data_IF_288394369314
#
_entry.id   IF_288394369314
#
_cell.length_a   1.000
_cell.length_b   1.000
_cell.length_c   1.000
_cell.angle_alpha   90.00
_cell.angle_beta   90.00
_cell.angle_gamma   90.00
#
_symmetry.space_group_name_H-M   'P 1'
#
loop_
_entity.id
_entity.type
_entity.pdbx_description
1 polymer ?
#
# COMPACT_ATOMS: atom_id res chain seq x y z
N UNK A 1 -12.01 -27.01 25.11
CA UNK A 1 -12.63 -27.06 23.66
C UNK A 1 -12.79 -25.28 23.26
N UNK A 2 -13.07 -24.96 24.22
CA UNK A 2 -13.82 -23.77 23.90
C UNK A 2 -12.48 -22.04 24.20
N UNK A 3 -11.80 -22.34 24.19
CA UNK A 3 -10.55 -21.92 24.73
C UNK A 3 -9.31 -22.19 23.30
N UNK A 4 -9.35 -22.97 22.81
CA UNK A 4 -9.11 -23.06 21.37
C UNK A 4 -9.60 -22.44 20.78
N UNK A 5 -10.57 -21.82 20.26
CA UNK A 5 -11.85 -20.95 19.60
C UNK A 5 -11.40 -18.74 19.25
N UNK A 6 -11.16 -18.98 20.37
CA UNK A 6 -10.60 -17.93 21.21
C UNK A 6 -9.62 -17.16 20.69
N UNK A 7 -8.43 -18.31 20.76
CA UNK A 7 -7.60 -18.16 19.50
C UNK A 7 -7.09 -17.64 18.36
N UNK A 8 -8.41 -17.77 17.67
CA UNK A 8 -8.56 -17.90 15.88
C UNK A 8 -8.34 -15.77 16.14
N UNK A 9 -7.14 -15.43 15.94
CA UNK A 9 -7.46 -13.56 15.95
C UNK A 9 -7.80 -13.28 14.74
N UNK A 10 -8.94 -12.27 15.07
CA UNK A 10 -9.74 -11.42 14.12
C UNK A 10 -8.74 -10.96 12.78
N UNK A 11 -9.27 -11.52 11.67
CA UNK A 11 -8.14 -11.49 10.45
C UNK A 11 -8.73 -10.30 10.38
N UNK A 12 -7.82 -9.11 10.20
CA UNK A 12 -8.07 -7.91 9.19
C UNK A 12 -7.87 -8.08 8.29
N UNK A 13 -8.76 -7.00 7.33
CA UNK A 13 -8.80 -6.89 5.33
C UNK A 13 -8.34 -5.85 5.24
N UNK A 14 -7.06 -5.35 4.50
CA UNK A 14 -7.11 -4.17 3.94
C UNK A 14 -7.09 -4.08 2.48
N UNK A 15 -7.50 -3.29 1.28
CA UNK A 15 -7.82 -3.26 0.28
C UNK A 15 -6.50 -2.40 -0.04
N UNK A 16 -5.89 -3.33 -1.03
CA UNK A 16 -4.21 -2.68 -1.68
C UNK A 16 -4.63 -2.06 -2.72
N UNK A 17 -5.88 -2.36 -3.79
CA UNK A 17 -6.15 -1.59 -5.28
C UNK A 17 -7.46 -1.88 -5.29
N UNK A 18 -8.05 -0.94 -6.24
CA UNK A 18 -9.11 -1.27 -7.30
C UNK A 18 -8.95 -1.30 -8.33
N UNK A 19 -9.13 -2.18 -9.61
CA UNK A 19 -8.67 -1.55 -10.81
C UNK A 19 -10.17 -2.10 -11.88
N UNK A 20 -10.47 -0.71 -12.59
CA UNK A 20 -11.12 -1.24 -13.67
C UNK A 20 -10.62 -1.66 -15.07
N UNK A 21 -11.61 -2.45 -15.37
CA UNK A 21 -11.36 -3.63 -16.30
C UNK A 21 -12.16 -3.46 -17.12
N UNK A 22 -12.01 -3.78 -18.77
CA UNK A 22 -12.95 -3.75 -19.45
C UNK A 22 -12.37 -4.95 -20.91
N UNK A 23 -13.70 -5.61 -20.90
CA UNK A 23 -13.54 -6.44 -22.18
C UNK A 23 -14.18 -6.11 -23.26
N UNK A 24 -13.50 -5.91 -24.44
CA UNK A 24 -14.06 -5.07 -25.91
C UNK A 24 -15.01 -6.47 -26.33
N UNK A 25 -15.90 -6.13 -26.84
CA UNK A 25 -16.71 -7.36 -27.38
C UNK A 25 -17.80 -5.97 -28.71
N UNK A 26 -18.61 -6.72 -29.57
CA UNK A 26 -18.69 -6.27 -30.95
C UNK A 26 -19.62 -4.93 -30.39
N UNK A 27 -20.74 -4.91 -29.69
CA UNK A 27 -21.37 -3.57 -29.56
C UNK A 27 -20.72 -2.58 -28.07
N UNK A 28 -19.36 -2.67 -28.03
CA UNK A 28 -18.95 -1.78 -27.05
C UNK A 28 -18.10 -2.73 -25.65
N UNK A 29 -17.89 -1.88 -24.50
CA UNK A 29 -16.66 -2.36 -23.82
C UNK A 29 -17.55 -2.73 -22.50
N UNK A 30 -17.45 -3.83 -21.82
CA UNK A 30 -18.09 -4.56 -21.03
C UNK A 30 -16.80 -4.47 -19.89
N UNK A 31 -17.15 -3.55 -18.75
CA UNK A 31 -16.39 -3.10 -17.43
C UNK A 31 -16.69 -4.12 -16.88
N UNK A 32 -15.50 -4.68 -15.74
CA UNK A 32 -15.50 -5.24 -14.40
C UNK A 32 -14.59 -4.45 -13.35
N UNK A 33 -14.57 -4.64 -12.03
CA UNK A 33 -13.79 -4.24 -11.39
C UNK A 33 -12.89 -5.71 -10.42
N UNK A 34 -11.67 -5.08 -10.88
CA UNK A 34 -10.49 -6.18 -9.90
C UNK A 34 -9.92 -5.57 -8.24
N UNK A 35 -10.22 -6.59 -7.85
CA UNK A 35 -10.02 -5.97 -6.23
C UNK A 35 -8.45 -6.86 -5.90
N UNK A 36 -7.72 -6.32 -5.47
CA UNK A 36 -6.78 -6.97 -4.29
C UNK A 36 -7.16 -6.74 -3.20
N UNK A 37 -6.70 -8.00 -2.14
CA UNK A 37 -7.01 -7.85 -0.95
C UNK A 37 -6.03 -8.41 -0.16
N UNK A 38 -5.65 -7.94 1.20
CA UNK A 38 -4.67 -9.01 2.05
C UNK A 38 -5.57 -8.73 3.64
N UNK A 39 -5.34 -10.02 3.84
CA UNK A 39 -5.60 -10.39 5.13
C UNK A 39 -4.84 -10.66 6.00
N UNK A 40 -4.91 -10.28 7.20
CA UNK A 40 -3.47 -10.83 8.33
C UNK A 40 -4.35 -10.74 9.31
N UNK A 41 -3.65 -11.28 10.44
CA UNK A 41 -4.00 -11.49 12.08
C UNK A 41 -2.58 -10.96 13.21
N UNK A 42 -1.91 -9.62 12.33
CA UNK A 42 -0.80 -9.40 12.98
C UNK A 42 -0.03 -10.18 14.43
N UNK A 43 0.13 -11.42 13.89
CA UNK A 43 0.51 -12.72 14.43
C UNK A 43 1.39 -13.56 13.64
N UNK A 44 1.31 -12.80 12.28
CA UNK A 44 2.68 -13.67 11.49
C UNK A 44 1.63 -14.17 10.66
N UNK A 45 0.57 -14.54 10.69
CA UNK A 45 -0.33 -15.07 9.23
C UNK A 45 -0.71 -13.59 8.66
N UNK A 46 -0.83 -14.13 7.51
CA UNK A 46 -0.81 -13.44 6.09
C UNK A 46 -1.50 -13.93 4.89
N UNK A 47 -2.48 -13.42 4.29
CA UNK A 47 -2.97 -13.85 3.12
C UNK A 47 -3.44 -12.45 2.01
N UNK A 48 -3.13 -13.09 0.64
CA UNK A 48 -3.71 -11.86 -0.62
C UNK A 48 -4.70 -12.51 -1.28
N UNK A 49 -5.92 -12.09 -1.83
CA UNK A 49 -6.25 -12.69 -3.04
C UNK A 49 -6.95 -11.36 -4.04
N UNK A 50 -6.91 -11.63 -5.17
CA UNK A 50 -7.02 -11.21 -6.36
C UNK A 50 -8.86 -11.94 -6.96
N UNK A 51 -9.87 -10.88 -7.02
CA UNK A 51 -10.44 -11.32 -7.64
C UNK A 51 -11.65 -10.14 -8.91
N UNK A 52 -12.12 -10.65 -9.33
CA UNK A 52 -13.00 -9.70 -10.62
C UNK A 52 -14.80 -9.89 -10.08
N UNK A 53 -15.13 -8.69 -10.17
CA UNK A 53 -16.35 -8.77 -10.45
C UNK A 53 -17.17 -7.75 -11.11
N UNK A 54 -18.60 -7.53 -11.78
CA UNK A 54 -19.07 -6.27 -12.41
C UNK A 54 -19.29 -5.57 -11.27
N UNK A 55 -19.30 -5.87 -9.90
CA UNK A 55 -19.49 -4.55 -8.95
C UNK A 55 -18.37 -4.85 -7.75
N UNK A 56 -17.86 -3.85 -7.32
CA UNK A 56 -16.88 -3.60 -6.70
C UNK A 56 -17.10 -4.13 -4.93
N UNK A 57 -18.17 -4.31 -4.84
CA UNK A 57 -18.12 -4.70 -2.91
C UNK A 57 -18.29 -6.14 -3.03
N UNK A 58 -18.79 -6.90 -3.97
CA UNK A 58 -19.09 -8.32 -4.63
C UNK A 58 -17.48 -8.64 -5.32
N UNK A 59 -16.65 -7.98 -6.00
CA UNK A 59 -15.26 -7.90 -5.85
C UNK A 59 -14.25 -8.12 -5.09
N UNK A 60 -14.27 -7.26 -3.68
CA UNK A 60 -13.78 -7.29 -2.38
C UNK A 60 -14.15 -8.78 -1.80
N UNK A 61 -15.51 -8.97 -1.44
CA UNK A 61 -15.50 -10.18 -0.64
C UNK A 61 -15.27 -11.07 -1.67
N UNK A 62 -14.81 -11.34 -3.10
CA UNK A 62 -14.46 -12.80 -3.18
C UNK A 62 -12.98 -12.44 -3.20
N UNK A 63 -12.33 -11.57 -3.24
CA UNK A 63 -10.76 -11.26 -3.20
C UNK A 63 -10.68 -11.63 -1.56
N UNK A 64 -11.31 -11.53 -0.24
CA UNK A 64 -11.19 -11.75 0.89
C UNK A 64 -11.46 -13.33 1.16
N UNK A 65 -12.55 -13.61 0.32
CA UNK A 65 -12.49 -15.18 0.32
C UNK A 65 -11.47 -16.03 0.04
N UNK A 66 -10.57 -15.26 -0.99
CA UNK A 66 -9.58 -15.82 -1.43
C UNK A 66 -8.33 -15.47 -0.66
N UNK A 67 -7.97 -14.43 -0.21
CA UNK A 67 -6.90 -14.20 1.12
C UNK A 67 -6.84 -15.30 2.27
N UNK A 68 -8.13 -15.37 2.71
CA UNK A 68 -8.03 -16.53 3.91
C UNK A 68 -7.82 -17.78 3.52
N UNK A 69 -7.94 -18.16 2.19
CA UNK A 69 -7.71 -19.93 1.92
C UNK A 69 -6.26 -19.86 2.08
N UNK A 70 -5.44 -18.78 1.00
CA UNK A 70 -4.21 -18.63 0.91
C UNK A 70 -3.75 -18.05 2.05
N UNK A 71 -3.57 -18.18 3.36
CA UNK A 71 -3.27 -17.58 4.18
C UNK A 71 -1.17 -18.53 4.62
N UNK A 72 -0.79 -17.89 4.43
CA UNK A 72 1.35 -18.29 5.06
C UNK A 72 1.05 -17.86 6.02
N UNK A 73 2.07 -18.24 7.06
CA UNK A 73 3.06 -17.89 8.21
C UNK A 73 4.38 -17.71 8.02
N UNK A 74 4.46 -16.13 8.56
CA UNK A 74 5.78 -15.24 8.16
C UNK A 74 6.19 -16.02 10.03
N UNK A 75 7.79 -16.17 10.11
CA UNK A 75 8.46 -16.21 11.16
C UNK A 75 9.10 -14.73 11.92
N UNK A 76 9.22 -14.26 12.73
CA UNK A 76 8.83 -12.80 13.14
C UNK A 76 9.97 -12.93 14.39
N UNK A 77 10.56 -11.58 14.51
CA UNK A 77 11.71 -12.19 15.89
C UNK A 77 11.48 -10.43 16.44
N UNK A 78 10.53 -10.87 17.17
CA UNK A 78 10.00 -9.68 18.10
C UNK A 78 9.11 -8.68 17.25
N UNK A 79 9.39 -7.41 16.92
CA UNK A 79 9.23 -6.51 15.91
C UNK A 79 9.29 -5.75 14.48
N UNK A 80 10.24 -7.08 14.06
CA UNK A 80 11.69 -7.00 12.65
C UNK A 80 11.37 -8.56 12.22
N UNK A 81 12.03 -8.81 11.00
CA UNK A 81 12.05 -9.69 10.22
C UNK A 81 13.53 -10.25 10.74
N UNK A 82 13.47 -11.62 11.15
CA UNK A 82 14.76 -12.21 11.14
C UNK A 82 16.25 -12.42 10.17
N UNK A 83 15.78 -11.78 9.39
CA UNK A 83 17.26 -11.55 8.52
C UNK A 83 16.58 -10.96 6.89
N UNK A 84 18.19 -10.38 6.08
CA UNK A 84 17.07 -9.60 5.36
C UNK A 84 17.48 -10.64 3.90
N UNK A 85 15.49 -10.60 3.28
CA UNK A 85 15.87 -11.49 2.24
C UNK A 85 15.38 -10.19 1.05
N UNK A 86 15.47 -10.74 -0.15
CA UNK A 86 14.59 -10.53 -1.92
C UNK A 86 13.52 -10.77 -1.97
N UNK A 87 12.14 -10.67 -2.31
CA UNK A 87 11.46 -11.40 -3.28
C UNK A 87 11.04 -10.98 -4.56
N UNK A 88 11.24 -11.72 -5.69
CA UNK A 88 11.31 -11.60 -6.95
C UNK A 88 9.43 -11.81 -7.63
N UNK A 89 8.90 -11.14 -8.25
CA UNK A 89 8.04 -11.90 -8.90
C UNK A 89 7.75 -10.87 -10.46
N UNK A 90 7.94 -11.59 -10.93
CA UNK A 90 8.23 -10.98 -12.56
C UNK A 90 9.19 -10.09 -12.65
N UNK A 91 9.08 -8.76 -13.51
CA UNK A 91 9.89 -7.50 -13.35
C UNK A 91 9.92 -7.07 -11.79
N UNK A 92 9.48 -7.13 -11.06
CA UNK A 92 9.51 -6.34 -9.79
C UNK A 92 10.20 -7.33 -8.28
N UNK A 93 11.04 -6.40 -8.17
CA UNK A 93 11.79 -7.06 -6.86
C UNK A 93 11.69 -6.34 -6.01
N UNK A 94 11.79 -6.38 -4.25
CA UNK A 94 11.16 -6.28 -2.90
C UNK A 94 12.61 -6.33 -2.56
N UNK A 95 13.18 -5.72 -1.50
CA UNK A 95 14.29 -6.42 -0.29
C UNK A 95 13.40 -5.69 0.46
N UNK A 96 13.25 -6.37 1.73
CA UNK A 96 13.04 -6.19 2.83
C UNK A 96 14.78 -6.00 3.61
N UNK A 97 14.77 -5.28 4.89
CA UNK A 97 15.82 -5.41 5.75
C UNK A 97 15.15 -4.91 7.10
N UNK A 98 15.81 -5.65 8.21
CA UNK A 98 15.84 -6.17 9.84
C UNK A 98 15.78 -4.46 9.96
N UNK A 99 14.75 -3.85 10.85
CA UNK A 99 15.28 -2.68 11.27
C UNK A 99 15.12 -2.58 13.00
N UNK A 100 16.29 -1.79 13.80
CA UNK A 100 16.22 -1.80 15.02
C UNK A 100 14.65 -1.03 15.91
N UNK A 101 14.32 -1.58 16.72
CA UNK A 101 13.31 -0.52 17.61
C UNK A 101 13.01 0.47 17.25
N UNK A 102 11.85 1.01 17.08
CA UNK A 102 11.45 2.52 17.08
C UNK A 102 11.91 2.99 15.51
N UNK A 103 12.28 2.27 14.46
CA UNK A 103 12.51 2.39 12.98
C UNK A 103 11.29 3.01 12.70
N UNK A 104 10.36 1.94 12.82
CA UNK A 104 9.05 2.36 11.93
C UNK A 104 9.10 1.35 10.97
N UNK A 105 7.79 0.99 9.75
CA UNK A 105 8.06 0.68 8.76
C UNK A 105 8.31 1.82 7.81
N UNK A 106 9.57 1.94 7.12
CA UNK A 106 9.71 2.39 5.71
C UNK A 106 9.42 1.70 4.63
N UNK A 107 8.31 1.64 4.58
CA UNK A 107 7.75 1.20 3.02
C UNK A 107 6.87 2.01 2.26
N UNK A 108 6.54 1.36 0.92
CA UNK A 108 5.74 1.77 -0.11
C UNK A 108 4.65 1.46 0.21
N UNK A 109 3.11 2.37 0.03
CA UNK A 109 2.11 2.17 0.46
C UNK A 109 1.51 0.33 0.47
N UNK A 110 1.55 -0.21 -0.56
CA UNK A 110 1.41 -1.81 -0.60
C UNK A 110 2.58 -2.41 0.07
N UNK A 111 3.72 -2.61 0.33
CA UNK A 111 4.06 -3.01 1.27
C UNK A 111 4.35 -2.41 2.39
N UNK A 112 3.96 -1.78 3.41
CA UNK A 112 3.13 -1.60 4.50
C UNK A 112 1.92 -1.87 5.19
N UNK A 113 1.10 -1.73 4.00
CA UNK A 113 0.25 -2.65 4.70
C UNK A 113 0.44 -4.21 4.86
N UNK A 114 1.07 -4.38 4.15
CA UNK A 114 1.35 -5.89 4.19
C UNK A 114 2.08 -6.09 5.78
N UNK A 115 2.94 -5.76 5.57
CA UNK A 115 3.96 -5.06 7.25
C UNK A 115 2.89 -5.21 8.16
N UNK A 116 2.23 -4.16 7.95
CA UNK A 116 1.29 -4.07 9.42
C UNK A 116 0.41 -5.31 9.78
N UNK A 117 -0.26 -5.71 8.59
CA UNK A 117 -0.74 -6.44 8.61
C UNK A 117 -0.33 -8.22 9.08
N UNK A 118 0.64 -8.21 9.18
CA UNK A 118 1.97 -9.46 9.64
C UNK A 118 2.21 -9.29 11.09
N UNK A 119 2.16 -7.85 11.22
CA UNK A 119 2.84 -7.33 12.80
C UNK A 119 3.91 -6.74 12.56
N UNK A 120 4.63 -6.60 11.76
CA UNK A 120 6.22 -6.22 12.13
C UNK A 120 6.08 -4.69 11.54
N UNK A 121 6.72 -4.51 12.87
CA UNK A 121 6.60 -2.92 13.30
C UNK A 121 7.88 -2.26 13.14
N UNK A 122 8.92 -2.51 12.73
CA UNK A 122 10.58 -1.62 12.66
C UNK A 122 11.03 -2.99 11.34
N UNK A 123 10.87 -2.34 10.09
CA UNK A 123 11.15 -2.83 8.85
C UNK A 123 11.74 -1.69 7.71
N UNK A 124 12.71 -1.95 7.09
CA UNK A 124 12.74 -1.10 5.94
C UNK A 124 13.07 -1.62 4.94
N UNK A 125 12.50 -1.11 3.40
CA UNK A 125 11.82 -1.87 2.52
C UNK A 125 12.51 -0.65 1.15
N UNK A 126 13.04 -1.71 0.23
CA UNK A 126 12.99 -0.89 -1.39
C UNK A 126 12.32 -1.88 -2.37
N UNK A 127 11.70 -0.81 -2.95
CA UNK A 127 10.91 -1.69 -4.71
C UNK A 127 11.81 -1.21 -5.80
N UNK A 128 12.45 -2.27 -6.59
CA UNK A 128 13.01 -2.03 -7.87
C UNK A 128 12.46 -2.69 -9.29
N UNK A 129 12.65 -1.94 -9.69
CA UNK A 129 11.93 -2.53 -11.32
C UNK A 129 10.58 -2.26 -11.11
N UNK A 130 9.52 -3.08 -12.03
CA UNK A 130 7.72 -2.44 -11.72
C UNK A 130 7.55 -2.23 -10.61
N UNK A 131 6.52 -0.99 -10.65
CA UNK A 131 5.68 -0.34 -9.77
C UNK A 131 4.31 -1.51 -9.82
N UNK A 132 4.19 -2.28 -10.34
CA UNK A 132 2.48 -2.44 -10.69
C UNK A 132 2.27 -3.22 -9.01
N UNK A 133 1.21 -2.58 -8.35
CA UNK A 133 0.36 -2.75 -6.96
C UNK A 133 0.64 -4.69 -6.83
N UNK A 134 0.04 -5.16 -7.83
CA UNK A 134 -0.10 -6.64 -7.86
C UNK A 134 0.89 -7.39 -7.87
N UNK A 135 1.87 -7.08 -8.75
CA UNK A 135 3.87 -7.34 -8.97
C UNK A 135 4.18 -7.23 -7.69
N UNK A 136 3.92 -6.63 -7.35
CA UNK A 136 4.94 -6.05 -5.88
C UNK A 136 4.28 -6.42 -4.58
N UNK A 137 2.76 -6.81 -4.47
CA UNK A 137 2.42 -7.81 -3.45
C UNK A 137 2.81 -9.21 -3.52
N UNK A 138 2.92 -9.79 -4.77
CA UNK A 138 3.59 -11.17 -5.01
C UNK A 138 4.78 -11.04 -4.61
N UNK A 139 5.51 -10.18 -5.15
CA UNK A 139 6.80 -10.34 -4.86
C UNK A 139 7.44 -10.17 -3.31
N UNK A 140 6.50 -9.29 -2.68
CA UNK A 140 6.46 -9.60 -1.02
C UNK A 140 6.06 -10.57 -0.44
N UNK A 141 5.27 -11.45 -0.41
CA UNK A 141 4.58 -12.81 -0.19
C UNK A 141 5.91 -13.82 -0.92
N UNK A 142 6.64 -13.62 -1.81
CA UNK A 142 8.03 -14.43 -2.11
C UNK A 142 8.79 -14.15 -1.32
N UNK A 143 9.19 -12.86 -0.79
CA UNK A 143 10.39 -12.87 0.19
C UNK A 143 10.03 -13.26 1.50
N UNK A 144 8.74 -13.31 1.83
CA UNK A 144 8.33 -13.70 2.88
C UNK A 144 8.18 -14.84 3.30
N UNK A 145 7.93 -15.71 2.10
CA UNK A 145 7.76 -16.84 2.09
C UNK A 145 9.05 -17.74 2.49
N UNK A 146 10.22 -17.18 1.94
CA UNK A 146 11.86 -17.13 2.34
C UNK A 146 12.14 -16.78 3.49
N UNK A 147 11.77 -16.31 4.52
CA UNK A 147 12.26 -15.82 5.81
C UNK A 147 12.19 -17.57 6.39
N UNK A 148 13.03 -17.22 7.43
CA UNK A 148 13.51 -18.71 7.98
C UNK A 148 13.66 -18.56 9.57
N UNK A 149 13.69 -18.92 10.98
CA UNK A 149 14.14 -18.94 12.38
C UNK A 149 15.38 -19.52 12.12
N UNK A 150 16.43 -18.61 12.98
CA UNK A 150 17.45 -19.24 13.44
C UNK A 150 17.42 -20.65 13.95
N UNK A 151 16.12 -21.12 14.67
CA UNK A 151 16.55 -22.70 15.13
C UNK A 151 16.21 -23.57 14.03
N UNK A 152 15.71 -23.13 13.00
CA UNK A 152 15.30 -24.01 11.93
C UNK A 152 16.70 -24.44 11.28
N UNK A 153 17.75 -22.72 10.88
CA UNK A 153 18.41 -22.83 10.26
C UNK A 153 19.59 -23.79 10.99
N UNK A 154 19.71 -23.42 12.54
CA UNK A 154 20.62 -24.58 13.30
C UNK A 154 20.06 -26.21 12.79
N UNK A 155 18.83 -26.70 13.57
CA UNK A 155 18.50 -27.79 12.67
C UNK A 155 19.15 -28.08 11.39
N UNK A 156 18.95 -27.34 10.41
CA UNK A 156 19.11 -27.73 9.39
C UNK A 156 20.93 -28.32 9.01
N UNK A 157 21.72 -27.37 9.39
CA UNK A 157 22.85 -27.26 9.59
C UNK A 157 23.86 -27.91 10.26
N UNK A 158 23.10 -28.22 11.74
CA UNK A 158 24.07 -29.16 12.70
C UNK A 158 25.02 -28.31 13.26
N UNK A 159 24.83 -26.66 13.58
CA UNK A 159 25.79 -25.57 13.84
C UNK A 159 25.36 -25.00 14.65
N UNK A 160 25.21 -24.23 15.84
CA UNK A 160 25.01 -23.39 16.39
C UNK A 160 25.54 -22.29 15.94
N UNK A 161 24.44 -20.83 15.90
CA UNK A 161 24.94 -19.56 14.81
C UNK A 161 25.26 -19.11 15.93
N UNK A 162 25.66 -18.56 17.46
CA UNK A 162 25.31 -17.52 18.62
C UNK A 162 24.68 -16.81 18.24
N UNK A 163 24.84 -15.58 18.82
CA UNK A 163 24.24 -14.29 18.56
C UNK A 163 24.24 -13.63 17.06
N UNK A 164 23.08 -13.53 16.81
CA UNK A 164 23.17 -12.89 15.23
C UNK A 164 23.19 -11.39 15.58
N UNK A 165 23.68 -10.86 14.49
CA UNK A 165 24.00 -9.28 14.51
C UNK A 165 22.49 -8.39 14.80
N UNK A 166 21.26 -9.20 13.96
CA UNK A 166 19.96 -8.24 14.10
C UNK A 166 19.39 -8.30 15.74
N UNK A 167 19.49 -9.93 16.66
CA UNK A 167 19.49 -9.98 17.87
C UNK A 167 20.06 -8.78 18.56
N UNK A 168 21.66 -8.68 18.69
CA UNK A 168 22.11 -7.23 18.70
C UNK A 168 21.53 -5.73 18.46
N UNK A 169 21.30 -5.92 17.60
CA UNK A 169 20.88 -5.21 17.31
C UNK A 169 19.33 -4.25 18.01
N UNK A 170 18.49 -5.19 17.87
CA UNK A 170 17.51 -5.44 18.95
C UNK A 170 17.56 -5.21 20.00
N UNK A 171 18.04 -5.88 20.48
CA UNK A 171 18.50 -5.79 21.80
C UNK A 171 19.25 -4.20 22.62
N UNK A 172 19.63 -3.58 21.58
CA UNK A 172 20.54 -2.74 21.77
C UNK A 172 19.75 -1.06 21.59
N UNK A 173 18.49 -1.90 20.95
CA UNK A 173 17.46 -0.50 20.72
C UNK A 173 16.58 -0.91 21.24
N UNK A 174 15.69 -1.78 21.95
CA UNK A 174 15.18 -1.89 23.41
C UNK A 174 15.49 -1.32 24.61
N UNK A 175 16.85 -0.99 24.79
CA UNK A 175 18.37 -0.42 25.61
C UNK A 175 17.62 0.77 25.29
N UNK A 176 17.53 1.94 24.58
CA UNK A 176 17.15 2.89 24.19
C UNK A 176 15.98 3.25 24.28
N UNK A 177 14.99 2.26 24.20
CA UNK A 177 13.18 2.82 23.93
C UNK A 177 12.85 3.03 25.42
N UNK A 178 13.77 2.53 26.49
CA UNK A 178 13.35 2.37 27.75
C UNK A 178 12.17 1.32 27.95
N UNK A 179 12.30 0.93 29.27
CA UNK A 179 10.82 0.04 29.35
C UNK A 179 9.73 0.78 29.67
N UNK A 180 8.58 0.69 28.52
CA UNK A 180 7.43 1.42 28.26
C UNK A 180 7.21 1.56 29.90
N UNK A 181 7.06 2.67 30.46
CA UNK A 181 6.66 3.10 31.70
C UNK A 181 5.36 2.85 32.10
N UNK A 182 5.07 1.61 33.02
CA UNK A 182 4.14 0.44 33.78
C UNK A 182 3.26 1.81 34.02
N UNK A 183 2.33 2.94 33.54
CA UNK A 183 1.61 3.98 33.88
C UNK A 183 1.58 5.07 33.28
N UNK A 184 1.50 4.94 31.67
CA UNK A 184 1.43 6.01 30.76
C UNK A 184 -0.28 5.66 30.92
N UNK A 185 -0.92 6.40 32.18
CA UNK A 185 -2.39 6.61 32.31
C UNK A 185 -2.69 7.40 30.86
N UNK A 186 -3.89 6.85 30.59
CA UNK A 186 -4.94 7.96 29.87
C UNK A 186 -4.08 9.42 29.66
N UNK A 187 -4.26 9.52 28.12
CA UNK A 187 -4.11 10.71 27.53
C UNK A 187 -5.11 11.07 28.14
N UNK A 188 -4.76 13.10 28.77
CA UNK A 188 -5.25 13.92 29.24
C UNK A 188 -6.29 14.36 28.03
N UNK A 189 -7.55 13.83 28.33
CA UNK A 189 -8.88 15.43 27.52
C UNK A 189 -8.29 16.60 27.23
N UNK A 190 -7.53 17.26 26.60
CA UNK A 190 -7.81 18.13 26.71
C UNK A 190 -9.11 18.59 26.65
N UNK A 191 -9.74 19.12 27.62
CA UNK A 191 -10.79 20.09 27.15
C UNK A 191 -10.78 21.30 26.65
N UNK A 192 -12.14 21.29 25.83
CA UNK A 192 -11.29 23.11 24.98
C UNK A 192 -11.25 24.56 25.94
N UNK A 193 -11.57 24.41 27.11
CA UNK A 193 -11.49 25.40 28.39
C UNK A 193 -9.62 25.57 28.31
N UNK A 194 -8.81 24.26 28.52
CA UNK A 194 -7.69 24.09 28.02
C UNK A 194 -6.58 25.26 27.00
N UNK A 195 -7.26 25.68 26.18
CA UNK A 195 -6.55 26.25 24.91
C UNK A 195 -7.19 27.69 24.78
N UNK A 196 -7.02 28.81 26.10
CA UNK A 196 -7.14 29.62 26.06
C UNK A 196 -5.80 30.21 25.84
N UNK A 197 -5.32 30.46 24.85
CA UNK A 197 -4.21 30.98 24.31
C UNK A 197 -4.86 32.68 24.13
N UNK A 198 -3.87 33.54 25.76
CA UNK A 198 -3.50 34.76 25.94
C UNK A 198 -2.87 35.16 24.42
N UNK A 199 -4.10 36.05 23.83
CA UNK A 199 -3.34 36.90 22.96
C UNK A 199 -2.88 38.05 23.50
N UNK A 200 -1.62 38.34 23.23
CA UNK A 200 -0.68 39.44 23.86
C UNK A 200 -1.60 41.21 22.80
N UNK A 201 -2.80 41.69 24.04
CA UNK A 201 -2.61 42.91 23.41
C UNK A 201 -1.64 43.62 22.77
N UNK A 202 -1.88 44.81 22.31
CA UNK A 202 -1.62 45.88 21.85
C UNK A 202 -0.31 46.08 20.14
N UNK A 203 -1.39 46.06 19.40
CA UNK A 203 -0.89 47.49 18.71
C UNK A 203 -1.92 48.34 17.84
N UNK A 204 -2.36 49.45 18.40
CA UNK A 204 -3.62 50.20 18.20
C UNK A 204 -2.69 51.37 16.89
N UNK A 205 -3.26 51.47 16.01
CA UNK A 205 -3.15 52.57 14.67
C UNK A 205 -2.65 52.01 13.42
N UNK A 206 -3.37 52.51 12.47
CA UNK A 206 -3.85 53.37 11.54
C UNK A 206 -4.39 52.64 10.07
N UNK A 207 -5.35 53.17 10.01
CA UNK A 207 -6.70 53.24 9.13
C UNK A 207 -5.73 54.19 7.95
N UNK A 208 -6.23 53.93 6.62
CA UNK A 208 -5.86 54.63 5.67
C UNK A 208 -6.91 54.40 4.62
N UNK A 209 -7.75 55.72 4.87
CA UNK A 209 -8.88 55.92 3.91
C UNK A 209 -9.43 55.51 2.67
N UNK A 210 -10.35 55.09 2.26
CA UNK A 210 -10.66 54.72 0.82
C UNK A 210 -10.32 56.32 -0.02
N UNK A 211 -10.13 55.41 -1.40
CA UNK A 211 -10.29 56.26 -2.32
C UNK A 211 -10.92 55.75 -3.63
N UNK A 212 -12.52 55.89 -3.62
CA UNK A 212 -13.22 55.71 -4.68
C UNK A 212 -12.46 56.40 -6.08
N UNK A 213 -12.34 55.44 -6.92
CA UNK A 213 -12.60 55.46 -8.50
C UNK A 213 -12.96 53.85 -9.22
N UNK A 214 -14.46 54.30 -9.63
CA UNK A 214 -15.19 54.41 -10.89
C UNK A 214 -14.75 53.46 -11.76
N UNK A 215 -16.00 52.99 -11.98
CA UNK A 215 -16.49 52.50 -13.02
C UNK A 215 -16.46 53.13 -14.91
N UNK A 216 -15.94 51.91 -15.52
CA UNK A 216 -16.64 52.61 -17.44
C UNK A 216 -15.86 51.13 -17.29
N UNK A 217 -17.07 49.95 -18.33
CA UNK A 217 -17.61 50.42 -19.53
C UNK A 217 -17.28 49.10 -19.99
N UNK A 218 -18.46 48.57 -20.76
CA UNK A 218 -18.41 47.15 -21.68
C UNK A 218 -18.14 47.86 -22.97
N UNK A 219 -17.98 47.11 -24.22
CA UNK A 219 -18.73 46.00 -24.73
C UNK A 219 -18.19 44.84 -25.16
N UNK A 220 -18.97 44.17 -26.12
CA UNK A 220 -19.16 42.81 -26.27
C UNK A 220 -19.07 43.20 -27.97
N UNK A 221 -18.29 42.06 -28.98
CA UNK A 221 -18.69 42.36 -30.13
C UNK A 221 -17.93 40.90 -30.60
N UNK A 222 -19.01 40.01 -31.18
CA UNK A 222 -19.30 38.59 -32.15
C UNK A 222 -18.20 39.06 -33.65
N UNK A 223 -17.49 37.63 -33.76
CA UNK A 223 -17.63 37.36 -35.20
C UNK A 223 -17.21 35.75 -35.22
N UNK A 224 -17.98 35.00 -35.39
CA UNK A 224 -18.56 34.31 -36.66
C UNK A 224 -17.52 34.38 -37.86
N UNK A 225 -17.71 32.86 -37.64
CA UNK A 225 -17.71 32.08 -39.15
C UNK A 225 -16.10 31.86 -40.40
N UNK A 226 -16.04 30.96 -40.69
CA UNK A 226 -15.84 30.51 -41.65
C UNK A 226 -15.40 29.05 -42.11
N UNK A 227 -15.90 27.94 -42.29
CA UNK A 227 -16.00 26.80 -43.29
C UNK A 227 -15.02 26.56 -44.52
N UNK A 228 -14.20 26.01 -44.30
CA UNK A 228 -13.80 25.15 -45.83
C UNK A 228 -13.63 23.92 -45.92
N UNK A 229 -14.43 23.27 -46.12
CA UNK A 229 -14.57 21.74 -47.01
C UNK A 229 -13.27 21.37 -47.68
N UNK A 230 -12.94 20.07 -48.13
CA UNK A 230 -12.18 19.95 -48.94
C UNK A 230 -12.03 18.15 -48.96
N UNK A 231 -13.02 17.43 -49.50
CA UNK A 231 -12.99 16.39 -50.54
C UNK A 231 -11.66 16.42 -51.16
N UNK A 232 -11.49 15.07 -50.65
CA UNK A 232 -10.94 14.19 -52.23
C UNK A 232 -10.40 12.91 -51.70
N UNK A 233 -11.64 11.95 -51.78
CA UNK A 233 -11.70 10.73 -53.30
C UNK A 233 -10.30 10.54 -53.76
N UNK A 234 -10.15 8.87 -53.73
CA UNK A 234 -9.90 8.41 -54.27
C UNK A 234 -9.28 6.68 -53.44
N UNK A 235 -10.08 5.63 -54.39
CA UNK A 235 -9.90 4.76 -54.68
C UNK A 235 -9.85 4.25 -55.83
N UNK A 236 -9.35 2.78 -56.56
CA UNK A 236 -9.18 1.75 -55.73
C UNK A 236 -7.89 1.09 -56.87
N UNK A 237 -7.14 -0.21 -56.34
CA UNK A 237 -6.88 -1.08 -57.60
C UNK A 237 -6.03 -2.23 -56.73
N UNK A 238 -6.46 -3.58 -56.93
CA UNK A 238 -7.15 -4.50 -57.23
C UNK A 238 -5.25 -5.19 -57.93
N UNK A 239 -5.38 -6.72 -57.69
CA UNK A 239 -4.66 -7.05 -58.28
C UNK A 239 -3.53 -8.25 -57.34
N UNK A 240 -3.63 -9.33 -56.70
CA UNK A 240 -3.84 -10.20 -57.73
C UNK A 240 -2.97 -11.67 -56.22
N UNK A 241 -3.64 -12.74 -56.68
CA UNK A 241 -3.09 -13.96 -56.31
C UNK A 241 -2.20 -14.95 -57.62
N UNK A 242 -1.21 -15.59 -57.88
CA UNK A 242 -1.15 -17.37 -57.42
C UNK A 242 -0.89 -17.72 -56.33
N UNK A 243 -1.16 -18.92 -56.07
CA UNK A 243 -0.76 -20.03 -55.96
C UNK A 243 0.50 -21.25 -55.72
N UNK A 244 0.48 -22.06 -55.25
CA UNK A 244 1.75 -23.22 -55.90
C UNK A 244 2.87 -23.47 -54.96
N UNK A 245 3.24 -23.53 -54.07
CA UNK A 245 4.35 -24.73 -54.15
C UNK A 245 4.26 -25.61 -52.78
#
# INVERSE_FOLDING_TARGET
MAELMEQSGQMESHTAGIFRTAATVKGGRRFSFGAMVIVGDRRGKIGYGHAKSTEVPTAIEKAEKHARRGTIKVPLLGGTIPHEVEGRFLASRVRLLPASPGTGVIAGTSVRSILELVGVTDCMTKCYGSTNKVNVIKAVFDALSQLRTKELIEELRGVDLGETDIEERVARGQRFMGTPAAGASKGRVLTADDVRVERPEEAKSEEPKAEEAKAEDAPAEDAKADDAEAKTDDAPADGDKPADA
#
